data_IF_227520852768
#
_entry.id   IF_227520852768
#
_cell.length_a   1.000
_cell.length_b   1.000
_cell.length_c   1.000
_cell.angle_alpha   90.00
_cell.angle_beta   90.00
_cell.angle_gamma   90.00
#
_symmetry.space_group_name_H-M   'P 1'
#
loop_
_entity.id
_entity.type
_entity.pdbx_description
1 polymer ?
#
# COMPACT_ATOMS: atom_id res chain seq x y z
N UNK A 1 -34.03 18.41 -47.74
CA UNK A 1 -32.52 17.83 -47.19
C UNK A 1 -32.41 17.08 -45.77
N UNK A 2 -31.73 16.27 -45.78
CA UNK A 2 -31.55 15.32 -44.48
C UNK A 2 -30.23 15.31 -44.15
N UNK A 3 -30.10 16.50 -42.89
CA UNK A 3 -29.02 16.61 -42.13
C UNK A 3 -28.56 15.21 -41.39
N UNK A 4 -27.88 14.37 -41.96
CA UNK A 4 -27.15 13.05 -41.29
C UNK A 4 -26.52 13.55 -39.91
N UNK A 5 -26.32 13.12 -39.03
CA UNK A 5 -26.11 12.99 -37.69
C UNK A 5 -24.39 12.05 -37.81
N UNK A 6 -23.80 12.67 -37.99
CA UNK A 6 -22.23 11.41 -37.44
C UNK A 6 -22.64 11.56 -36.04
N UNK A 7 -22.57 10.22 -35.99
CA UNK A 7 -22.45 9.64 -34.44
C UNK A 7 -21.27 9.63 -34.11
N UNK A 8 -20.07 10.19 -34.03
CA UNK A 8 -18.26 10.39 -33.31
C UNK A 8 -18.60 9.03 -32.03
N UNK A 9 -18.42 7.84 -32.70
CA UNK A 9 -18.15 6.86 -30.83
C UNK A 9 -16.34 6.84 -30.81
N UNK A 10 -16.39 7.87 -29.52
CA UNK A 10 -15.04 8.28 -29.08
C UNK A 10 -14.90 6.66 -28.41
N UNK A 11 -13.73 6.13 -29.02
CA UNK A 11 -12.99 4.52 -28.37
C UNK A 11 -12.07 4.84 -27.01
N UNK A 12 -12.74 4.20 -26.35
CA UNK A 12 -11.88 4.33 -24.90
C UNK A 12 -10.60 4.57 -25.23
N UNK A 13 -10.05 5.35 -24.71
CA UNK A 13 -8.38 5.68 -24.76
C UNK A 13 -7.97 4.48 -23.63
N UNK A 14 -7.12 3.79 -24.40
CA UNK A 14 -6.22 2.74 -23.99
C UNK A 14 -5.70 3.26 -23.01
N UNK A 15 -5.39 2.85 -21.71
CA UNK A 15 -4.63 3.35 -20.99
C UNK A 15 -2.97 2.81 -21.45
N UNK A 16 -2.49 3.45 -22.29
CA UNK A 16 -1.12 3.23 -22.49
C UNK A 16 -0.18 2.84 -21.37
N UNK A 17 0.23 2.02 -21.60
CA UNK A 17 1.72 0.86 -20.93
C UNK A 17 2.89 1.87 -20.65
N UNK A 18 2.30 2.64 -19.28
CA UNK A 18 3.61 3.35 -18.97
C UNK A 18 4.54 2.88 -18.26
N UNK A 19 4.75 1.28 -18.17
CA UNK A 19 5.49 0.62 -17.29
C UNK A 19 6.98 0.55 -17.96
N UNK A 20 7.05 1.21 -19.20
CA UNK A 20 8.66 0.78 -20.02
C UNK A 20 9.34 -0.69 -19.47
N UNK A 21 8.35 -1.56 -19.63
CA UNK A 21 8.90 -2.88 -19.31
C UNK A 21 9.55 -2.83 -17.63
N UNK A 22 9.21 -1.92 -16.89
CA UNK A 22 9.05 -1.80 -15.13
C UNK A 22 8.22 -3.40 -14.59
N UNK A 23 8.85 -3.90 -13.85
CA UNK A 23 7.98 -4.96 -12.97
C UNK A 23 6.59 -4.21 -12.24
N UNK A 24 6.79 -3.07 -11.64
CA UNK A 24 5.81 -2.94 -10.87
C UNK A 24 4.42 -2.88 -11.35
N UNK A 25 4.67 -3.25 -12.50
CA UNK A 25 3.36 -3.04 -13.00
C UNK A 25 2.88 -4.64 -13.64
N UNK A 26 3.57 -5.30 -13.16
CA UNK A 26 3.38 -7.03 -14.03
C UNK A 26 1.89 -7.25 -13.03
N UNK A 27 1.37 -8.56 -13.44
CA UNK A 27 0.12 -9.68 -13.11
C UNK A 27 0.97 -10.59 -13.02
N UNK A 28 0.31 -11.37 -12.28
CA UNK A 28 0.76 -12.61 -12.14
C UNK A 28 -0.03 -13.57 -12.62
N UNK A 29 -0.21 -14.68 -12.94
CA UNK A 29 -1.55 -16.19 -13.52
C UNK A 29 -1.29 -16.64 -12.13
N UNK A 30 -0.48 -16.37 -11.19
CA UNK A 30 -0.74 -17.35 -10.35
C UNK A 30 -1.24 -16.69 -8.64
N UNK A 31 -1.73 -15.52 -9.06
CA UNK A 31 -2.34 -14.91 -7.88
C UNK A 31 -4.01 -13.73 -8.54
N UNK A 32 -4.55 -13.88 -7.26
CA UNK A 32 -6.20 -13.20 -7.74
C UNK A 32 -6.06 -11.82 -7.23
N UNK A 33 -6.20 -10.08 -7.82
CA UNK A 33 -6.05 -9.46 -7.30
C UNK A 33 -7.34 -8.79 -7.05
N UNK A 34 -7.85 -8.51 -5.87
CA UNK A 34 -8.85 -7.56 -5.68
C UNK A 34 -8.97 -6.51 -4.75
N UNK A 35 -9.61 -5.39 -5.45
CA UNK A 35 -9.71 -3.76 -4.76
C UNK A 35 -10.17 -4.07 -3.78
N UNK A 36 -10.27 -3.66 -2.73
CA UNK A 36 -10.54 -3.78 -1.20
C UNK A 36 -10.95 -2.01 -0.76
N UNK A 37 -11.25 -1.76 0.62
CA UNK A 37 -11.03 -0.57 1.21
C UNK A 37 -11.77 -1.16 2.54
N UNK A 38 -11.50 0.28 3.97
CA UNK A 38 -11.66 -0.60 5.00
C UNK A 38 -11.56 0.92 5.59
N UNK A 39 -11.71 1.23 6.42
CA UNK A 39 -12.00 2.40 7.51
C UNK A 39 -10.68 2.26 8.83
N UNK A 40 -9.62 3.45 8.31
CA UNK A 40 -9.37 3.78 9.98
C UNK A 40 -10.05 4.12 11.30
N UNK A 41 -9.26 4.13 12.35
CA UNK A 41 -9.87 5.42 13.50
C UNK A 41 -10.62 6.17 13.45
N UNK A 42 -9.80 7.16 12.31
CA UNK A 42 -10.85 8.69 11.92
C UNK A 42 -11.88 8.52 11.14
N UNK A 43 -12.49 7.03 10.72
CA UNK A 43 -13.09 7.10 9.67
C UNK A 43 -13.11 7.65 7.88
N UNK A 44 -11.73 7.60 7.78
CA UNK A 44 -11.08 7.78 6.66
C UNK A 44 -11.08 6.44 5.87
N UNK A 45 -11.57 6.55 4.57
CA UNK A 45 -11.15 5.16 3.98
C UNK A 45 -9.79 5.29 3.51
N UNK A 46 -9.63 3.77 3.39
CA UNK A 46 -7.96 3.00 3.16
C UNK A 46 -8.46 2.10 1.96
N UNK A 47 -7.59 2.43 0.97
CA UNK A 47 -7.94 1.69 -0.38
C UNK A 47 -6.95 0.78 -0.30
N UNK A 48 -7.44 -0.34 -0.68
CA UNK A 48 -6.25 -1.60 -0.81
C UNK A 48 -6.12 -2.29 -2.07
N UNK A 49 -5.40 -2.96 -2.33
CA UNK A 49 -5.27 -4.09 -3.01
C UNK A 49 -5.29 -5.68 -2.72
N UNK A 50 -5.91 -6.56 -2.30
CA UNK A 50 -5.86 -7.87 -2.13
C UNK A 50 -5.17 -9.32 -2.43
N UNK A 51 -4.11 -9.19 -2.54
CA UNK A 51 -3.56 -10.62 -3.39
C UNK A 51 -3.64 -11.45 -2.45
N UNK A 52 -4.31 -12.87 -3.24
CA UNK A 52 -4.49 -13.69 -2.91
C UNK A 52 -3.78 -15.14 -3.95
N UNK A 53 -2.38 -16.26 -3.31
CA UNK A 53 -2.70 -17.22 -4.17
C UNK A 53 -3.77 -17.94 -4.68
N UNK A 54 -3.89 -18.27 -6.32
CA UNK A 54 -4.78 -19.31 -6.42
C UNK A 54 -5.05 -20.48 -5.85
N UNK A 55 -3.67 -21.15 -5.49
CA UNK A 55 -3.78 -22.28 -4.61
C UNK A 55 -4.05 -21.72 -2.96
N UNK A 56 -4.26 -21.40 -3.04
CA UNK A 56 -4.49 -20.89 -1.08
C UNK A 56 -5.41 -21.98 -0.64
N UNK A 57 -5.02 -22.77 0.60
CA UNK A 57 -5.84 -23.01 1.31
C UNK A 57 -6.91 -21.98 2.48
N UNK A 58 -8.00 -22.13 1.22
CA UNK A 58 -9.20 -20.78 1.83
C UNK A 58 -10.06 -21.90 2.96
N UNK A 59 -9.93 -22.67 3.56
CA UNK A 59 -10.14 -23.38 5.03
C UNK A 59 -9.03 -23.65 6.04
N UNK A 60 -7.36 -23.37 5.52
CA UNK A 60 -6.91 -23.29 6.71
C UNK A 60 -6.24 -21.54 7.66
N UNK A 61 -5.35 -21.80 8.01
CA UNK A 61 -4.83 -20.32 8.53
C UNK A 61 -3.56 -19.64 7.67
N UNK A 62 -3.49 -18.68 7.22
CA UNK A 62 -2.69 -18.35 6.32
C UNK A 62 -1.97 -17.19 7.12
N UNK A 63 -0.70 -16.97 7.00
CA UNK A 63 0.07 -16.14 7.18
C UNK A 63 -0.14 -14.74 6.27
N UNK A 64 -0.11 -13.71 6.84
CA UNK A 64 -0.02 -12.27 5.61
C UNK A 64 0.53 -10.78 5.75
N UNK A 65 0.60 -10.18 5.07
CA UNK A 65 1.86 -9.40 4.99
C UNK A 65 0.88 -8.10 4.35
N UNK A 66 1.34 -6.95 5.28
CA UNK A 66 1.14 -5.52 4.22
C UNK A 66 1.81 -5.22 3.75
N UNK A 67 1.58 -4.08 3.11
CA UNK A 67 2.95 -3.65 2.13
C UNK A 67 2.65 -1.70 1.82
N UNK A 68 3.22 -1.40 2.61
CA UNK A 68 2.93 0.06 2.54
C UNK A 68 4.15 0.69 1.28
N UNK A 69 3.72 1.69 0.29
CA UNK A 69 4.92 2.04 -0.89
C UNK A 69 5.20 3.17 -0.33
N UNK A 70 6.62 3.79 -1.25
CA UNK A 70 7.39 5.11 -0.69
C UNK A 70 6.65 5.74 -0.56
N UNK A 71 6.80 7.22 0.26
CA UNK A 71 6.12 8.32 0.23
C UNK A 71 6.26 9.03 -1.44
N UNK A 72 5.37 9.66 -1.41
CA UNK A 72 4.54 10.57 -2.43
C UNK A 72 4.68 9.05 -3.80
N UNK A 73 4.64 7.88 -3.32
CA UNK A 73 3.97 6.89 -4.59
C UNK A 73 2.46 6.91 -4.00
N UNK A 74 2.03 5.42 -4.94
CA UNK A 74 0.94 4.73 -4.69
C UNK A 74 0.93 2.86 -4.53
N UNK A 75 -0.21 2.34 -4.24
CA UNK A 75 -0.49 1.52 -4.12
C UNK A 75 0.08 0.37 -5.71
N UNK A 76 0.03 0.82 -6.66
CA UNK A 76 -0.20 0.34 -8.15
C UNK A 76 1.34 0.54 -8.49
N UNK A 77 2.52 1.35 -7.91
CA UNK A 77 3.60 0.95 -8.19
C UNK A 77 4.44 -0.36 -7.68
N UNK A 78 5.80 0.46 -6.87
CA UNK A 78 6.60 -0.64 -6.14
C UNK A 78 5.43 -1.94 -5.05
N UNK A 79 5.21 -0.81 -4.03
CA UNK A 79 3.86 -1.86 -3.64
C UNK A 79 3.38 -2.95 -3.69
N UNK A 80 2.75 -2.76 -5.25
CA UNK A 80 1.67 -4.01 -5.63
C UNK A 80 2.84 -5.24 -6.11
N UNK A 81 4.23 -4.65 -6.60
CA UNK A 81 5.45 -5.59 -6.98
C UNK A 81 5.65 -6.66 -5.76
N UNK A 82 5.81 -5.69 -5.13
CA UNK A 82 6.09 -6.83 -3.67
C UNK A 82 5.25 -7.57 -3.11
N UNK A 83 3.68 -6.81 -2.97
CA UNK A 83 2.66 -7.75 -2.55
C UNK A 83 2.36 -8.76 -3.50
N UNK A 84 2.46 -8.72 -4.86
CA UNK A 84 2.79 -9.63 -6.09
C UNK A 84 3.43 -10.75 -5.69
N UNK A 85 4.58 -10.30 -5.33
CA UNK A 85 5.48 -11.78 -5.52
C UNK A 85 5.92 -12.23 -3.32
N UNK A 86 4.85 -11.77 -2.75
CA UNK A 86 5.35 -12.49 -1.97
C UNK A 86 3.96 -13.44 -1.56
N UNK A 87 3.01 -12.99 -2.65
CA UNK A 87 1.78 -13.73 -3.09
C UNK A 87 2.24 -14.78 -4.01
N UNK A 88 2.86 -14.93 -4.73
CA UNK A 88 3.40 -15.66 -5.43
C UNK A 88 4.36 -17.27 -4.64
N UNK A 89 4.72 -17.00 -3.18
CA UNK A 89 5.58 -17.40 -2.24
C UNK A 89 4.35 -18.14 -1.20
N UNK A 90 2.79 -17.76 -1.38
CA UNK A 90 1.89 -18.22 -0.60
C UNK A 90 1.46 -17.74 0.60
N UNK A 91 1.45 -16.30 0.77
CA UNK A 91 1.35 -15.22 1.14
C UNK A 91 -0.28 -15.02 0.95
N UNK A 92 -1.13 -14.24 1.74
CA UNK A 92 -1.82 -13.05 1.75
C UNK A 92 -1.05 -11.77 1.66
N UNK A 93 -1.08 -11.25 0.92
CA UNK A 93 -1.00 -9.85 0.70
C UNK A 93 -2.03 -8.74 0.57
N UNK A 94 -1.49 -7.45 1.44
CA UNK A 94 -2.37 -6.39 1.07
C UNK A 94 -1.40 -4.98 0.73
N UNK A 95 -1.52 -4.91 -0.14
CA UNK A 95 -1.27 -3.61 -0.70
C UNK A 95 -1.55 -2.29 -0.09
N UNK A 96 -1.42 -1.21 0.37
CA UNK A 96 -2.98 -0.22 0.37
C UNK A 96 -1.91 1.36 0.08
N UNK A 97 -2.85 2.00 -0.21
CA UNK A 97 -2.27 3.30 -0.35
C UNK A 97 -2.61 4.10 1.24
N UNK A 98 -1.72 5.00 1.55
CA UNK A 98 -1.87 5.76 2.46
C UNK A 98 -2.64 6.47 2.54
N UNK A 99 -3.60 7.14 3.82
CA UNK A 99 -4.05 8.31 3.62
C UNK A 99 -3.71 9.05 2.81
N UNK A 100 -4.40 10.22 2.43
CA UNK A 100 -4.08 11.81 1.45
C UNK A 100 -3.57 11.41 0.23
N UNK A 101 -3.57 10.01 0.16
CA UNK A 101 -2.50 9.48 -1.37
C UNK A 101 -3.41 8.16 -2.29
N UNK A 102 -3.50 8.38 -3.52
CA UNK A 102 -3.56 7.07 -4.28
C UNK A 102 -5.52 7.39 -4.18
N UNK A 103 -6.48 6.19 -4.21
CA UNK A 103 -7.65 6.07 -3.95
C UNK A 103 -8.31 6.28 -2.51
N UNK A 104 -7.07 6.50 -1.53
CA UNK A 104 -7.75 6.41 -0.06
C UNK A 104 -7.88 8.13 0.39
N UNK A 105 -8.95 8.27 1.30
CA UNK A 105 -9.20 9.35 1.90
C UNK A 105 -8.45 9.95 2.16
N UNK A 106 -8.89 11.57 2.72
CA UNK A 106 -7.72 12.69 3.35
C UNK A 106 -7.58 14.04 2.68
N UNK A 107 -7.82 15.07 2.96
CA UNK A 107 -7.95 16.19 2.96
C UNK A 107 -6.60 17.14 3.89
N UNK A 108 -5.61 18.47 3.03
CA UNK A 108 -5.43 18.44 1.66
C UNK A 108 -4.97 16.51 1.15
N UNK A 109 -4.99 16.88 -0.32
CA UNK A 109 -3.95 15.80 -0.78
C UNK A 109 -3.00 16.02 -0.85
N UNK A 110 -2.20 14.49 -0.77
CA UNK A 110 -0.78 14.51 -0.52
C UNK A 110 -0.42 15.22 0.78
N UNK A 111 -0.57 15.67 1.66
CA UNK A 111 -0.27 15.61 3.05
C UNK A 111 0.52 14.55 3.33
N UNK A 112 1.27 14.89 4.64
CA UNK A 112 1.96 13.18 4.83
C UNK A 112 2.01 13.68 6.46
N UNK A 113 1.18 12.63 7.39
CA UNK A 113 0.60 12.43 8.45
C UNK A 113 1.20 10.87 9.13
N UNK A 114 2.46 10.91 9.63
CA UNK A 114 3.17 9.68 9.80
C UNK A 114 2.03 9.07 11.25
N UNK A 115 1.47 9.90 12.25
CA UNK A 115 0.76 9.07 12.74
C UNK A 115 -0.32 8.47 12.55
N UNK A 116 -0.89 9.25 11.28
CA UNK A 116 -2.49 8.13 10.24
C UNK A 116 -1.94 7.52 9.58
N UNK A 117 -0.47 7.26 9.12
CA UNK A 117 0.31 6.03 8.42
C UNK A 117 0.41 5.02 9.23
N UNK A 118 0.73 5.23 10.49
CA UNK A 118 0.74 4.15 11.32
C UNK A 118 -0.41 3.51 11.58
N UNK A 119 -1.53 4.20 11.95
CA UNK A 119 -3.12 4.03 11.97
C UNK A 119 -3.33 3.55 10.63
N UNK A 120 -3.37 3.99 9.78
CA UNK A 120 -3.45 3.33 8.55
C UNK A 120 -2.70 1.65 8.46
N UNK A 121 -1.78 1.19 8.88
CA UNK A 121 -1.04 -0.03 8.82
C UNK A 121 -2.15 -1.04 9.88
N UNK A 122 -2.23 -0.22 11.30
CA UNK A 122 -3.21 -0.88 11.91
C UNK A 122 -4.97 -1.15 11.54
N UNK A 123 -4.98 -0.31 10.94
CA UNK A 123 -6.36 -0.77 9.98
C UNK A 123 -6.55 -1.35 9.21
N UNK A 124 -5.53 -1.85 8.52
CA UNK A 124 -4.84 -2.83 7.80
C UNK A 124 -4.83 -4.05 8.23
N UNK A 125 -3.81 -4.42 9.46
CA UNK A 125 -4.17 -5.65 10.26
C UNK A 125 -5.68 -5.94 10.45
N UNK A 126 -6.14 -5.03 11.07
CA UNK A 126 -8.19 -5.02 11.38
C UNK A 126 -8.70 -5.59 10.37
N UNK A 127 -8.58 -5.39 9.07
CA UNK A 127 -8.84 -5.86 7.82
C UNK A 127 -8.71 -7.28 7.98
N UNK A 128 -7.24 -7.27 7.66
CA UNK A 128 -7.09 -8.78 7.58
C UNK A 128 -7.66 -10.29 8.24
N UNK A 129 -7.95 -9.54 9.66
CA UNK A 129 -8.13 -9.98 10.97
C UNK A 129 -9.51 -10.31 10.47
N UNK A 130 -10.12 -10.29 9.30
CA UNK A 130 -11.40 -10.35 9.32
C UNK A 130 -11.95 -11.10 8.48
N UNK A 131 -10.65 -11.78 7.45
CA UNK A 131 -10.71 -12.50 6.48
C UNK A 131 -10.52 -13.73 6.95
N UNK A 132 -11.38 -15.18 6.85
CA UNK A 132 -11.64 -16.10 7.64
C UNK A 132 -10.58 -17.11 7.17
N UNK A 133 -9.70 -16.74 6.44
CA UNK A 133 -8.55 -17.83 5.95
C UNK A 133 -7.13 -17.01 6.45
N UNK A 134 -7.00 -16.02 7.35
CA UNK A 134 -6.54 -15.38 7.59
C UNK A 134 -5.54 -15.39 9.05
N UNK A 135 -4.37 -15.62 9.63
CA UNK A 135 -4.21 -15.88 10.70
C UNK A 135 -3.93 -15.00 11.03
N UNK A 136 -4.94 -14.57 12.14
CA UNK A 136 -4.24 -13.18 13.11
C UNK A 136 -3.24 -12.95 13.84
N UNK A 137 -2.59 -14.46 13.99
CA UNK A 137 -1.44 -14.76 14.86
C UNK A 137 0.03 -14.52 13.76
N UNK A 138 -0.08 -14.35 12.61
CA UNK A 138 0.78 -14.58 11.93
C UNK A 138 0.29 -13.17 10.44
N UNK A 139 0.36 -11.85 11.12
CA UNK A 139 0.78 -10.80 9.88
C UNK A 139 1.58 -10.16 10.61
N UNK A 140 2.75 -9.57 9.51
CA UNK A 140 3.58 -9.15 9.48
C UNK A 140 3.70 -7.48 8.32
N UNK A 141 4.13 -6.79 8.46
CA UNK A 141 4.45 -5.64 6.95
C UNK A 141 5.77 -5.17 6.67
N UNK A 142 5.88 -5.36 4.87
CA UNK A 142 6.93 -4.65 4.43
C UNK A 142 6.65 -3.12 4.32
N UNK A 143 7.71 -2.62 5.15
CA UNK A 143 7.07 -0.78 4.36
C UNK A 143 9.01 -0.75 3.57
N UNK A 144 8.14 0.07 2.23
CA UNK A 144 9.02 0.38 1.40
C UNK A 144 9.49 1.93 1.64
N UNK A 145 10.48 2.41 1.63
CA UNK A 145 11.37 3.90 1.96
C UNK A 145 10.49 4.68 3.23
N UNK A 146 9.87 5.33 2.57
CA UNK A 146 9.57 6.40 3.84
C UNK A 146 8.28 5.44 4.98
N UNK A 147 7.49 4.45 3.93
CA UNK A 147 6.93 3.26 5.06
C UNK A 147 7.25 2.27 5.40
N UNK A 148 8.39 2.30 5.85
CA UNK A 148 9.48 1.51 6.59
C UNK A 148 9.30 2.27 8.02
N UNK A 149 9.87 3.38 8.00
CA UNK A 149 9.57 4.03 9.34
C UNK A 149 8.11 4.22 9.57
N UNK A 150 7.07 4.22 8.90
CA UNK A 150 5.30 4.53 9.40
C UNK A 150 5.01 2.84 9.88
N UNK A 151 5.65 1.83 9.14
CA UNK A 151 5.25 0.40 9.89
C UNK A 151 5.97 0.17 10.96
N UNK A 152 7.37 0.13 10.81
CA UNK A 152 8.00 1.01 12.53
C UNK A 152 7.38 1.24 13.38
N UNK A 153 6.62 2.47 13.46
CA UNK A 153 5.90 3.39 14.32
C UNK A 153 4.75 2.51 14.76
N UNK A 154 3.82 1.71 13.88
CA UNK A 154 2.69 1.28 14.05
C UNK A 154 3.19 0.09 14.72
N UNK A 155 3.86 -1.21 14.37
CA UNK A 155 4.49 -1.72 15.13
C UNK A 155 5.13 -1.62 16.57
N UNK A 156 5.16 -0.55 16.55
CA UNK A 156 5.62 -0.39 18.06
C UNK A 156 4.53 -0.41 19.03
N UNK A 157 3.23 -0.03 18.40
CA UNK A 157 2.14 0.41 19.26
C UNK A 157 0.61 -0.76 19.03
N UNK A 158 1.17 -1.38 18.15
CA UNK A 158 0.33 -2.47 17.58
C UNK A 158 1.25 -3.87 17.61
N UNK A 159 0.97 -4.44 19.20
CA UNK A 159 1.78 -5.95 19.14
C UNK A 159 1.06 -6.99 17.86
N UNK A 160 0.36 -6.72 17.49
CA UNK A 160 -0.75 -8.01 16.57
C UNK A 160 0.45 -8.29 15.24
N UNK A 161 1.39 -6.99 14.69
CA UNK A 161 2.08 -6.76 13.95
C UNK A 161 3.32 -7.60 14.29
N UNK A 162 3.78 -9.08 13.77
CA UNK A 162 4.61 -10.29 14.81
C UNK A 162 5.44 -10.05 13.79
N UNK A 163 5.95 -9.25 12.50
CA UNK A 163 7.53 -9.28 12.01
C UNK A 163 7.35 -8.49 10.80
N UNK A 164 7.77 -7.14 10.90
CA UNK A 164 8.64 -6.13 10.11
C UNK A 164 9.44 -6.35 9.08
N UNK A 165 9.13 -6.06 7.69
CA UNK A 165 10.94 -5.91 6.79
C UNK A 165 10.77 -4.26 6.79
N UNK A 166 11.58 -3.80 6.23
CA UNK A 166 11.85 -2.59 5.51
C UNK A 166 12.96 -2.24 4.04
N UNK A 167 12.71 -1.58 3.51
CA UNK A 167 13.19 -2.08 2.11
C UNK A 167 13.78 -0.54 1.85
N UNK A 168 14.81 -0.23 1.73
CA UNK A 168 15.89 1.44 1.53
C UNK A 168 14.85 2.17 2.58
N UNK A 169 14.72 1.87 3.63
CA UNK A 169 14.28 2.70 4.66
C UNK A 169 14.97 3.76 4.70
N UNK A 170 13.82 5.03 5.04
CA UNK A 170 14.23 6.36 6.12
C UNK A 170 13.83 6.50 6.80
N UNK A 171 14.62 7.43 7.89
CA UNK A 171 14.11 7.53 9.30
C UNK A 171 13.34 8.95 9.15
N UNK A 172 12.60 8.83 8.51
CA UNK A 172 11.49 10.04 8.18
C UNK A 172 11.30 10.78 9.39
N UNK A 173 11.66 11.10 10.79
CA UNK A 173 12.18 12.09 11.32
C UNK A 173 13.38 12.55 12.01
N UNK A 174 14.27 11.76 11.21
CA UNK A 174 15.82 12.08 11.04
C UNK A 174 15.86 13.40 9.79
N UNK A 175 15.07 12.63 8.99
CA UNK A 175 15.31 13.75 7.05
C UNK A 175 14.09 14.84 7.52
N UNK A 176 13.40 14.85 8.62
CA UNK A 176 12.71 15.97 8.40
C UNK A 176 13.21 17.08 9.63
N UNK A 177 14.08 16.73 10.82
CA UNK A 177 15.06 17.79 11.48
C UNK A 177 16.07 18.17 10.85
N UNK A 178 16.96 17.01 9.63
CA UNK A 178 18.11 17.34 9.57
C UNK A 178 18.45 17.56 7.92
N UNK A 179 17.31 16.57 7.00
CA UNK A 179 16.91 17.11 5.71
C UNK A 179 17.77 15.74 5.17
N UNK A 180 18.24 15.37 4.40
CA UNK A 180 18.77 13.77 3.82
C UNK A 180 20.52 13.86 4.15
N UNK A 181 20.56 12.79 4.76
CA UNK A 181 22.27 12.22 5.04
C UNK A 181 22.81 13.48 6.08
N UNK A 182 21.85 13.85 6.56
CA UNK A 182 21.77 15.08 7.98
C UNK A 182 22.99 16.69 6.93
N UNK A 183 22.50 16.80 6.10
CA UNK A 183 22.97 17.99 5.51
C UNK A 183 22.78 19.26 5.85
N UNK A 184 21.68 19.57 6.66
CA UNK A 184 21.42 20.73 7.61
C UNK A 184 21.16 20.47 9.21
N UNK A 185 21.60 21.73 9.57
CA UNK A 185 21.28 21.76 11.54
C UNK A 185 19.68 22.21 10.97
N UNK A 186 19.27 22.02 12.51
CA UNK A 186 17.74 22.71 12.78
C UNK A 186 17.92 23.71 12.65
N UNK A 187 18.50 24.73 13.09
CA UNK A 187 18.99 26.50 12.64
C UNK A 187 18.57 26.53 11.46
N UNK A 188 19.27 25.81 10.26
CA UNK A 188 18.79 26.15 8.77
C UNK A 188 17.54 25.71 8.27
N UNK A 189 16.88 24.96 9.19
CA UNK A 189 15.52 24.64 8.07
C UNK A 189 14.47 25.61 9.32
N UNK A 190 14.62 26.36 10.01
CA UNK A 190 13.73 27.22 10.72
C UNK A 190 12.99 28.37 9.83
#
# INVERSE_FOLDING_TARGET
>A
AMLGMAASFAMPAMAQDMSNGAANFNSSDKVIVQKVSFKNQYQMKVAGNLFIPKNLDRQGKNAAIIVGHPMGAVKEQSANLYATKMAEQGFVTLSLDLSFWGESDGRPRNAVSPDIYAEDFSAAVDYLGTQSFVDRQRIGAIGICGSGSFAISAAKIDPRMKAIATVSMYDMGAANRHALNKSQTLAQRK
#
